data_IF_730643606126
#
_entry.id   IF_730643606126
#
_cell.length_a   1.000
_cell.length_b   1.000
_cell.length_c   1.000
_cell.angle_alpha   90.00
_cell.angle_beta   90.00
_cell.angle_gamma   90.00
#
_symmetry.space_group_name_H-M   'P 1'
#
loop_
_entity.id
_entity.type
_entity.pdbx_description
1 polymer ?
#
# COMPACT_ATOMS: atom_id res chain seq x y z
N UNK A 1 -14.43 -26.27 -2.01
CA UNK A 1 -13.26 -25.94 -0.66
C UNK A 1 -12.49 -24.48 -1.81
N UNK A 2 -13.03 -23.57 -1.14
CA UNK A 2 -12.76 -21.70 -1.41
C UNK A 2 -11.69 -21.33 -1.89
N UNK A 3 -11.29 -21.14 -3.27
CA UNK A 3 -10.22 -20.23 -3.66
C UNK A 3 -10.26 -18.67 -3.44
N UNK A 4 -9.86 -19.37 -1.90
CA UNK A 4 -9.58 -17.23 -1.14
C UNK A 4 -8.70 -16.83 -2.44
N UNK A 5 -8.28 -16.70 -3.78
CA UNK A 5 -7.62 -15.84 -4.46
C UNK A 5 -8.01 -14.75 -5.36
N UNK A 6 -8.26 -13.63 -4.23
CA UNK A 6 -8.79 -12.10 -4.75
C UNK A 6 -7.60 -11.66 -5.10
N UNK A 7 -6.57 -12.08 -5.57
CA UNK A 7 -5.56 -11.67 -6.09
C UNK A 7 -5.34 -12.18 -7.69
N UNK A 8 -5.48 -11.99 -8.63
CA UNK A 8 -5.70 -12.86 -9.60
C UNK A 8 -4.11 -12.13 -10.86
N UNK A 9 -4.17 -13.32 -11.71
CA UNK A 9 -2.97 -13.26 -12.52
C UNK A 9 -3.08 -12.48 -13.58
N UNK A 10 -4.78 -12.03 -14.05
CA UNK A 10 -4.87 -11.05 -15.22
C UNK A 10 -6.15 -10.94 -14.89
N UNK A 11 -7.06 -9.75 -15.88
CA UNK A 11 -7.98 -8.99 -15.70
C UNK A 11 -9.44 -9.94 -15.83
N UNK A 12 -10.26 -9.83 -14.49
CA UNK A 12 -11.75 -10.57 -15.14
C UNK A 12 -12.47 -10.48 -16.12
N UNK A 13 -12.81 -11.36 -16.77
CA UNK A 13 -13.54 -11.08 -18.00
C UNK A 13 -14.95 -10.55 -17.88
N UNK A 14 -15.87 -10.38 -16.48
CA UNK A 14 -17.04 -9.81 -16.40
C UNK A 14 -16.89 -8.46 -15.65
N UNK A 15 -15.30 -8.06 -15.38
CA UNK A 15 -16.16 -6.69 -14.66
C UNK A 15 -16.16 -5.40 -15.54
N UNK A 16 -16.77 -4.76 -14.70
CA UNK A 16 -17.55 -3.58 -15.28
C UNK A 16 -17.00 -2.36 -14.92
N UNK A 17 -16.01 -2.61 -13.66
CA UNK A 17 -15.35 -0.78 -13.37
C UNK A 17 -13.99 -1.46 -12.76
N UNK A 18 -13.06 -0.65 -13.22
CA UNK A 18 -11.51 -0.92 -12.25
C UNK A 18 -10.48 0.55 -12.66
N UNK A 19 -10.13 0.43 -11.52
CA UNK A 19 -9.36 1.78 -10.88
C UNK A 19 -7.94 1.23 -10.95
N UNK A 20 -7.17 1.82 -11.39
CA UNK A 20 -5.36 1.57 -11.60
C UNK A 20 -5.23 2.10 -9.83
N UNK A 21 -4.09 1.76 -9.29
CA UNK A 21 -3.33 2.30 -8.20
C UNK A 21 -2.66 2.12 -8.14
N UNK A 22 -1.99 3.61 -8.91
CA UNK A 22 -0.16 4.05 -8.92
C UNK A 22 0.85 4.00 -7.30
N UNK A 23 2.04 3.82 -7.97
CA UNK A 23 2.76 3.26 -6.98
C UNK A 23 3.18 4.62 -5.91
N UNK A 24 3.04 4.42 -4.51
CA UNK A 24 3.31 5.49 -3.98
C UNK A 24 4.45 6.49 -3.89
N UNK A 25 5.48 4.91 -4.54
CA UNK A 25 6.66 5.19 -4.24
C UNK A 25 7.29 4.34 -5.46
N UNK A 26 8.80 4.77 -5.59
CA UNK A 26 9.36 3.80 -6.78
C UNK A 26 9.88 2.85 -6.41
N UNK A 27 10.12 2.03 -7.05
CA UNK A 27 11.03 0.33 -6.37
C UNK A 27 10.49 -0.78 -7.14
N UNK A 28 11.05 -1.77 -6.60
CA UNK A 28 10.62 -3.73 -7.41
C UNK A 28 9.21 -3.79 -6.61
N UNK A 29 8.23 -4.14 -7.17
CA UNK A 29 7.31 -4.85 -6.95
C UNK A 29 7.28 -6.54 -6.42
N UNK A 30 6.80 -6.54 -5.05
CA UNK A 30 6.78 -7.87 -4.32
C UNK A 30 5.61 -8.41 -3.53
N UNK A 31 5.39 -9.26 -4.13
CA UNK A 31 3.54 -9.80 -3.55
C UNK A 31 3.87 -10.40 -1.94
N UNK A 32 3.06 -9.43 -1.53
CA UNK A 32 2.56 -9.91 0.28
C UNK A 32 2.80 -11.63 0.69
N UNK A 33 2.85 -12.72 -0.65
CA UNK A 33 2.85 -13.75 -0.14
C UNK A 33 4.82 -14.44 0.52
N UNK A 34 5.59 -13.38 -0.22
CA UNK A 34 7.18 -13.37 -0.32
C UNK A 34 7.67 -13.16 1.11
N UNK A 35 6.69 -11.65 1.83
CA UNK A 35 7.24 -11.25 2.98
C UNK A 35 7.10 -11.80 4.39
N UNK A 36 6.73 -12.95 4.45
CA UNK A 36 6.73 -13.96 5.72
C UNK A 36 6.18 -13.74 6.81
N UNK A 37 5.09 -12.86 6.53
CA UNK A 37 4.50 -12.33 7.80
C UNK A 37 2.93 -13.05 7.75
N UNK A 38 2.91 -13.28 8.93
CA UNK A 38 1.30 -14.74 9.17
C UNK A 38 0.00 -13.70 8.99
N UNK A 39 -0.27 -11.95 9.40
CA UNK A 39 -0.89 -11.31 9.42
C UNK A 39 -1.38 -10.76 7.92
N UNK A 40 -0.19 -10.46 7.30
CA UNK A 40 -0.16 -10.32 5.91
C UNK A 40 -1.03 -11.20 4.97
N UNK A 41 -0.21 -12.79 5.14
CA UNK A 41 -0.55 -13.61 4.57
C UNK A 41 -2.20 -14.15 4.57
N UNK A 42 -2.66 -14.19 6.19
CA UNK A 42 -4.12 -14.01 6.59
C UNK A 42 -5.18 -13.05 6.16
N UNK A 43 -4.71 -12.15 5.03
CA UNK A 43 -5.41 -11.11 4.46
C UNK A 43 -6.34 -10.29 5.31
N UNK A 44 -6.24 -10.58 7.12
CA UNK A 44 -6.84 -9.13 7.89
C UNK A 44 -6.81 -8.02 7.86
N UNK A 45 -5.47 -7.58 7.27
CA UNK A 45 -5.10 -5.89 6.97
C UNK A 45 -5.64 -6.00 5.24
N UNK A 46 -6.41 -6.07 4.68
CA UNK A 46 -7.06 -6.24 3.80
C UNK A 46 -6.39 -6.73 2.45
N UNK A 47 -6.50 -7.00 0.81
CA UNK A 47 -5.34 -7.47 0.17
C UNK A 47 -4.82 -6.43 -0.77
N UNK A 48 -3.70 -7.16 -1.21
CA UNK A 48 -2.98 -6.03 -2.05
C UNK A 48 -1.64 -6.03 -2.31
N UNK A 49 -1.10 -5.16 -2.70
CA UNK A 49 0.77 -5.37 -3.04
C UNK A 49 1.95 -4.84 -2.18
N UNK A 50 2.80 -4.88 -2.73
CA UNK A 50 3.94 -4.43 -2.26
C UNK A 50 5.12 -3.62 -2.88
N UNK A 51 6.05 -2.86 -2.57
CA UNK A 51 7.00 -2.93 -3.45
C UNK A 51 8.51 -2.42 -2.23
N UNK A 52 9.26 -3.39 -2.52
CA UNK A 52 10.94 -2.96 -1.82
C UNK A 52 11.62 -1.74 -2.35
N UNK A 53 11.57 -0.63 -1.40
CA UNK A 53 12.20 1.11 -2.19
C UNK A 53 13.48 1.35 -1.40
N UNK A 54 14.19 2.32 -2.28
CA UNK A 54 14.94 2.81 -0.87
C UNK A 54 14.92 4.17 -0.77
N UNK A 55 13.61 4.87 -1.50
CA UNK A 55 13.20 6.09 -1.55
C UNK A 55 12.39 6.54 0.16
N UNK A 56 12.23 7.28 0.55
CA UNK A 56 11.90 8.18 2.13
C UNK A 56 10.62 8.85 1.77
N UNK A 57 10.26 8.96 0.53
CA UNK A 57 9.16 9.87 0.38
C UNK A 57 7.83 8.94 -0.05
N UNK A 58 6.56 8.80 0.69
CA UNK A 58 5.70 8.29 0.45
C UNK A 58 4.25 8.79 0.00
N UNK A 59 4.03 9.01 -1.42
CA UNK A 59 3.27 9.73 -2.40
C UNK A 59 1.51 8.82 -1.87
N UNK A 60 0.52 9.91 -2.11
CA UNK A 60 -1.19 9.50 -1.86
C UNK A 60 -1.16 9.16 -3.62
N UNK A 61 -1.72 7.43 -3.98
CA UNK A 61 -1.63 6.71 -5.25
C UNK A 61 -3.33 7.82 -5.87
N UNK A 62 -3.70 8.48 -4.67
CA UNK A 62 -5.32 9.03 -5.41
C UNK A 62 -5.81 9.74 -4.61
N UNK A 63 -6.06 10.46 -5.17
CA UNK A 63 -7.18 11.96 -3.94
C UNK A 63 -7.86 11.39 -3.21
N UNK A 64 -7.73 11.62 -1.86
CA UNK A 64 -8.57 11.23 -0.90
C UNK A 64 -8.37 12.16 0.26
N UNK A 65 -9.40 11.38 1.46
CA UNK A 65 -8.98 11.97 3.07
C UNK A 65 -8.17 10.78 3.76
N UNK A 66 -7.73 11.89 4.77
CA UNK A 66 -6.55 10.81 5.78
C UNK A 66 -8.10 10.44 7.12
N UNK A 67 -8.07 9.18 7.26
CA UNK A 67 -8.91 8.61 8.08
C UNK A 67 -7.92 8.22 9.33
N UNK A 68 -6.65 8.41 9.00
CA UNK A 68 -5.82 8.02 10.75
C UNK A 68 -4.85 8.12 10.23
N UNK A 69 -3.25 8.59 11.17
CA UNK A 69 -2.25 8.09 10.53
C UNK A 69 -1.34 7.31 11.88
N UNK A 70 -1.25 6.23 12.03
CA UNK A 70 -0.47 5.37 13.26
C UNK A 70 0.74 5.44 13.21
N UNK A 71 1.75 6.22 13.96
CA UNK A 71 2.96 6.34 13.92
C UNK A 71 3.72 4.85 14.64
N UNK A 72 3.43 4.35 15.48
CA UNK A 72 4.23 2.91 15.88
C UNK A 72 4.04 1.60 14.69
N UNK A 73 3.03 2.19 13.63
CA UNK A 73 3.16 0.98 12.58
C UNK A 73 3.12 1.68 11.53
N UNK A 74 3.79 3.02 11.62
CA UNK A 74 4.39 3.60 10.02
C UNK A 74 3.68 3.46 8.41
N UNK A 75 1.79 3.59 9.28
CA UNK A 75 1.11 3.57 8.35
C UNK A 75 0.01 4.45 8.21
N UNK A 76 -0.51 4.68 7.45
CA UNK A 76 -1.64 5.51 6.77
C UNK A 76 -3.23 4.70 6.43
N UNK A 77 -3.98 5.08 7.13
CA UNK A 77 -5.52 4.88 6.63
C UNK A 77 -6.16 6.18 5.71
N UNK A 78 -6.64 6.03 4.68
CA UNK A 78 -7.50 6.70 3.79
C UNK A 78 -8.16 6.64 2.97
N UNK A 79 -9.16 7.16 3.18
CA UNK A 79 -10.88 7.26 1.75
C UNK A 79 -10.13 7.49 0.75
N UNK A 80 -10.35 7.22 -0.67
CA UNK A 80 -10.09 7.60 -1.58
C UNK A 80 -11.88 7.91 -1.96
N UNK A 81 -11.58 9.19 -3.19
CA UNK A 81 -13.19 9.62 -3.62
C UNK A 81 -14.08 8.65 -4.16
N UNK A 82 -13.61 7.30 -4.69
CA UNK A 82 -14.29 6.33 -5.22
C UNK A 82 -14.79 5.26 -4.08
N UNK A 83 -14.42 5.78 -2.75
CA UNK A 83 -15.40 4.85 -1.92
C UNK A 83 -13.98 3.99 -1.65
N UNK A 84 -12.89 4.07 -2.29
CA UNK A 84 -11.77 2.66 -1.29
C UNK A 84 -11.33 3.03 -0.30
N UNK A 85 -10.87 2.53 0.58
CA UNK A 85 -9.94 2.18 1.49
C UNK A 85 -9.07 2.04 1.73
N UNK A 86 -7.77 2.49 1.80
CA UNK A 86 -6.30 2.00 1.83
C UNK A 86 -5.46 2.14 2.91
N UNK A 87 -5.00 1.03 2.87
CA UNK A 87 -3.97 1.03 3.93
C UNK A 87 -2.27 1.58 3.53
N UNK A 88 -1.62 2.79 3.42
CA UNK A 88 -0.15 2.54 3.64
C UNK A 88 0.55 2.52 4.50
N UNK A 89 1.25 1.47 4.20
CA UNK A 89 2.65 0.72 5.61
C UNK A 89 3.47 1.43 4.96
N UNK A 90 5.11 1.67 5.61
CA UNK A 90 5.91 1.01 5.74
C UNK A 90 6.95 0.50 6.53
N UNK A 91 7.39 -0.60 6.37
CA UNK A 91 8.15 -1.54 7.01
C UNK A 91 7.45 -2.39 7.85
N UNK A 92 7.69 -3.96 8.43
CA UNK A 92 6.84 -4.59 8.87
C UNK A 92 7.54 -5.15 10.16
N UNK A 93 5.99 -4.99 11.03
CA UNK A 93 6.82 -5.60 12.23
C UNK A 93 7.47 -4.23 13.36
N UNK A 94 7.61 -2.68 12.64
CA UNK A 94 7.96 -1.55 13.17
C UNK A 94 7.79 -1.22 14.69
N UNK A 95 6.66 -1.71 14.94
CA UNK A 95 6.09 -1.57 16.72
C UNK A 95 7.41 -0.91 17.13
N UNK A 96 8.29 -1.92 17.22
CA UNK A 96 9.40 -1.53 18.16
C UNK A 96 10.16 -0.33 18.08
N UNK A 97 9.86 0.07 17.01
CA UNK A 97 10.51 1.15 16.64
C UNK A 97 10.45 2.83 17.37
N UNK A 98 8.83 2.76 17.93
CA UNK A 98 8.26 3.99 18.93
C UNK A 98 8.37 4.82 17.31
N UNK A 99 7.81 4.95 16.48
CA UNK A 99 8.01 5.71 15.13
C UNK A 99 8.74 6.82 15.19
N UNK A 100 10.22 5.84 15.73
CA UNK A 100 11.14 6.75 14.92
C UNK A 100 11.64 6.88 13.71
N UNK A 101 12.01 8.24 13.13
CA UNK A 101 11.54 8.89 11.79
C UNK A 101 10.71 8.45 10.46
N UNK A 102 10.15 8.09 11.32
CA UNK A 102 8.49 8.46 10.20
C UNK A 102 8.07 9.96 10.88
N UNK A 103 7.69 10.39 9.60
CA UNK A 103 7.10 11.64 9.79
C UNK A 103 6.15 11.77 9.00
N UNK A 104 4.41 11.95 9.35
CA UNK A 104 3.54 12.45 8.84
C UNK A 104 3.41 13.78 8.37
N UNK A 105 3.43 14.14 6.98
CA UNK A 105 3.09 15.23 6.82
C UNK A 105 1.76 15.77 6.64
N UNK A 106 1.11 15.06 6.52
CA UNK A 106 -0.50 15.35 6.42
C UNK A 106 -1.24 14.79 7.99
N UNK A 107 -2.58 15.63 8.13
CA UNK A 107 -3.25 15.16 9.35
C UNK A 107 -4.55 14.49 9.32
N UNK A 108 -4.91 14.10 10.18
CA UNK A 108 -6.44 13.61 10.53
C UNK A 108 -7.48 14.01 9.51
N UNK A 109 -8.42 13.93 8.94
CA UNK A 109 -9.35 14.61 8.32
C UNK A 109 -9.02 15.33 6.88
N UNK A 110 -7.75 15.47 6.51
CA UNK A 110 -7.21 16.52 5.63
C UNK A 110 -7.48 15.84 4.21
N UNK A 111 -7.55 16.68 3.11
CA UNK A 111 -7.94 16.07 2.05
C UNK A 111 -6.66 16.35 1.64
N UNK A 112 -6.23 15.19 0.47
CA UNK A 112 -5.36 15.10 -0.13
C UNK A 112 -5.25 15.24 -1.43
N UNK A 113 -4.10 15.48 -2.33
CA UNK A 113 -4.05 15.00 -3.94
C UNK A 113 -3.03 13.94 -4.12
N UNK A 114 -3.86 13.47 -5.55
CA UNK A 114 -2.86 12.01 -6.07
C UNK A 114 -1.37 13.15 -6.58
N UNK A 115 -0.43 11.92 -6.07
CA UNK A 115 1.41 12.53 -5.70
C UNK A 115 1.54 13.47 -4.68
N UNK A 116 0.26 13.92 -3.87
CA UNK A 116 0.72 14.72 -2.62
C UNK A 116 1.61 13.73 -1.75
N UNK A 117 2.59 14.00 -1.13
CA UNK A 117 3.63 13.43 0.03
C UNK A 117 2.48 13.59 1.17
N UNK A 118 2.31 11.97 1.80
CA UNK A 118 1.56 11.62 3.07
C UNK A 118 2.48 11.45 4.35
N UNK A 119 3.38 10.96 4.25
CA UNK A 119 4.54 11.07 5.11
C UNK A 119 6.24 10.47 4.29
N UNK A 120 6.79 10.91 5.13
CA UNK A 120 8.35 10.49 5.43
C UNK A 120 8.78 9.50 6.29
N UNK A 121 9.48 8.55 5.71
CA UNK A 121 10.42 7.69 6.45
C UNK A 121 12.00 7.38 6.15
N UNK A 122 12.64 6.95 7.20
CA UNK A 122 14.57 6.79 7.02
C UNK A 122 14.52 5.26 6.71
N UNK A 123 14.91 5.27 5.04
CA UNK A 123 15.45 3.87 4.97
C UNK A 123 16.38 2.91 5.20
N UNK A 124 17.59 4.19 5.83
CA UNK A 124 18.81 3.67 6.74
C UNK A 124 18.26 3.37 7.71
N UNK A 125 18.17 4.00 8.55
CA UNK A 125 17.38 3.70 9.92
C UNK A 125 16.59 2.26 10.12
N UNK A 126 15.64 2.12 9.22
CA UNK A 126 15.02 0.95 9.23
C UNK A 126 16.04 -0.11 8.58
N UNK A 127 16.56 0.03 8.42
CA UNK A 127 18.11 -1.33 7.27
C UNK A 127 18.82 -1.14 8.84
N UNK A 128 19.28 0.03 9.77
CA UNK A 128 19.89 -0.03 10.59
C UNK A 128 19.53 -1.58 12.20
N UNK A 129 18.08 -1.01 12.31
CA UNK A 129 17.34 -2.18 13.04
C UNK A 129 16.90 -3.18 12.42
N UNK A 130 17.78 -3.60 10.85
CA UNK A 130 17.49 -5.36 10.62
C UNK A 130 15.59 -5.36 9.33
N UNK A 131 15.19 -4.26 9.65
CA UNK A 131 13.67 -3.96 8.88
C UNK A 131 14.10 -4.11 7.24
N UNK A 132 13.35 -4.56 6.72
CA UNK A 132 13.35 -3.96 5.08
C UNK A 132 12.45 -2.83 4.88
N UNK A 133 12.93 -2.19 3.81
CA UNK A 133 12.12 -1.01 3.61
C UNK A 133 11.23 -0.99 2.50
N UNK A 134 9.86 -2.13 2.95
CA UNK A 134 8.81 -2.36 2.00
C UNK A 134 8.03 -1.30 2.56
N UNK A 135 6.95 -0.87 1.11
CA UNK A 135 5.97 -0.22 1.24
C UNK A 135 4.73 -1.01 0.88
N UNK A 136 4.13 -1.66 1.68
CA UNK A 136 2.40 -1.94 1.68
C UNK A 136 1.50 -1.05 1.65
N UNK A 137 0.90 -1.18 0.12
CA UNK A 137 -0.85 -0.85 -0.23
C UNK A 137 -2.12 -1.84 -0.26
N UNK A 138 -2.07 -1.96 0.68
CA UNK A 138 -3.42 -2.97 0.88
C UNK A 138 -5.12 -1.57 1.05
N UNK A 139 -6.07 -2.76 0.47
CA UNK A 139 -7.67 -2.13 0.80
C UNK A 139 -8.09 -2.91 1.25
N UNK A 140 -8.85 -2.18 2.54
CA UNK A 140 -8.89 -2.56 3.53
C UNK A 140 -10.64 -2.84 3.85
N UNK A 141 -11.06 -2.61 2.24
CA UNK A 141 -12.48 -2.99 1.72
C UNK A 141 -12.70 -3.94 0.91
N UNK A 142 -11.70 -4.62 0.54
CA UNK A 142 -11.41 -5.63 -0.21
C UNK A 142 -12.31 -6.43 -0.32
N UNK A 143 -13.33 -7.15 0.37
CA UNK A 143 -13.91 -8.17 0.18
C UNK A 143 -15.34 -7.47 -1.06
N UNK A 144 -15.33 -6.63 -1.14
CA UNK A 144 -16.20 -5.67 -2.02
C UNK A 144 -15.93 -5.55 -3.48
N UNK A 145 -14.11 -5.98 -3.81
CA UNK A 145 -13.94 -6.31 -4.96
C UNK A 145 -13.98 -7.59 -5.61
N UNK A 146 -14.40 -7.49 -6.76
CA UNK A 146 -14.23 -8.49 -7.85
C UNK A 146 -12.49 -9.55 -7.86
N UNK A 147 -11.86 -8.65 -8.10
CA UNK A 147 -10.53 -8.88 -8.15
C UNK A 147 -9.14 -7.79 -8.16
N UNK A 148 -8.39 -8.16 -7.34
CA UNK A 148 -7.02 -7.06 -7.67
C UNK A 148 -6.15 -8.09 -8.58
N UNK A 149 -5.50 -7.18 -9.42
CA UNK A 149 -4.71 -7.63 -10.28
C UNK A 149 -3.30 -7.07 -10.15
N UNK A 150 -2.21 -7.03 -9.54
CA UNK A 150 -0.83 -6.74 -9.27
C UNK A 150 -0.11 -6.20 -10.99
N UNK A 151 0.92 -5.48 -10.73
CA UNK A 151 1.80 -4.91 -12.00
C UNK A 151 2.60 -5.71 -12.41
N UNK A 152 2.59 -6.14 -13.45
CA UNK A 152 3.62 -7.09 -13.92
C UNK A 152 4.78 -7.04 -14.41
N UNK A 153 5.26 -5.38 -13.78
CA UNK A 153 6.43 -4.60 -14.51
C UNK A 153 7.64 -5.05 -12.97
N UNK A 154 9.09 -5.03 -13.71
CA UNK A 154 9.98 -5.55 -12.88
C UNK A 154 10.67 -4.56 -11.77
N UNK A 155 10.23 -3.45 -12.25
CA UNK A 155 10.05 -1.88 -11.50
C UNK A 155 9.46 -0.99 -11.90
N UNK A 156 8.52 -0.51 -11.00
CA UNK A 156 7.88 1.00 -11.34
C UNK A 156 8.04 2.42 -10.56
N UNK A 157 8.21 3.38 -11.24
CA UNK A 157 8.22 4.79 -10.99
C UNK A 157 6.83 5.35 -10.01
N UNK A 158 7.38 6.25 -9.48
CA UNK A 158 6.36 6.59 -8.20
C UNK A 158 5.28 7.38 -9.25
N UNK A 159 3.98 6.90 -8.99
CA UNK A 159 2.83 8.16 -9.20
C UNK A 159 2.52 7.66 -10.95
N UNK A 160 3.46 7.23 -12.08
CA UNK A 160 3.92 7.11 -13.31
C UNK A 160 3.40 5.27 -13.52
N UNK A 161 3.82 4.68 -12.68
CA UNK A 161 3.22 3.39 -13.13
C UNK A 161 2.51 2.73 -11.96
N UNK A 162 1.20 1.81 -12.24
CA UNK A 162 0.44 1.25 -11.09
C UNK A 162 1.07 0.08 -10.57
N UNK A 163 1.01 0.03 -9.33
CA UNK A 163 1.36 -1.11 -8.48
C UNK A 163 0.02 -1.89 -8.66
N UNK A 164 -0.99 -1.78 -8.75
CA UNK A 164 -2.14 -3.06 -8.60
C UNK A 164 -3.22 -2.12 -9.45
N UNK A 165 -4.43 -2.89 -10.19
CA UNK A 165 -5.46 -2.30 -11.00
C UNK A 165 -6.63 -3.03 -9.74
N UNK A 166 -7.44 -3.02 -9.55
CA UNK A 166 -8.41 -3.30 -8.56
C UNK A 166 -9.79 -3.23 -9.48
N UNK A 167 -10.54 -4.26 -9.28
CA UNK A 167 -12.20 -4.41 -10.00
C UNK A 167 -12.97 -4.43 -9.12
N UNK A 168 -14.27 -3.79 -9.21
CA UNK A 168 -15.65 -4.06 -8.58
C UNK A 168 -16.51 -4.19 -9.05
#
# INVERSE_FOLDING_TARGET
>A
MTALFFVADSEPEQAKRNVAIPCPVSGKPVSLNTLSDPVLSSGVWGHGYALKTSSSLIASPLSCKVLRCDALDYSIVVQANNGLLFRIQVGINVHALMGERCEFLVSKNQKVKKGQTLFQVSPPFLKQNGIDTICLVTVLNSSKLSAIVPTSLHHCRAMDDPLMTVYV
#
